data_IF_673979845212
#
_entry.id   IF_673979845212
#
_cell.length_a   1.000
_cell.length_b   1.000
_cell.length_c   1.000
_cell.angle_alpha   90.00
_cell.angle_beta   90.00
_cell.angle_gamma   90.00
#
_symmetry.space_group_name_H-M   'P 1'
#
loop_
_entity.id
_entity.type
_entity.pdbx_description
1 polymer ?
#
# COMPACT_ATOMS: atom_id res chain seq x y z
N UNK A 1 -19.43 -5.15 3.53
CA UNK A 1 -18.53 -5.86 3.05
C UNK A 1 -17.27 -5.09 2.53
N UNK A 2 -15.86 -5.22 2.89
CA UNK A 2 -14.99 -4.31 1.75
C UNK A 2 -14.94 -4.93 0.33
N UNK A 3 -14.13 -4.04 -0.28
CA UNK A 3 -13.82 -3.81 -1.69
C UNK A 3 -12.61 -4.83 -1.28
N UNK A 4 -13.07 -6.21 -2.71
CA UNK A 4 -11.76 -7.07 -2.48
C UNK A 4 -11.14 -7.10 -3.95
N UNK A 5 -10.02 -7.75 -4.04
CA UNK A 5 -9.53 -7.76 -5.63
C UNK A 5 -10.04 -8.06 -6.78
N UNK A 6 -10.86 -9.09 -6.53
CA UNK A 6 -12.01 -9.35 -7.40
C UNK A 6 -12.62 -8.59 -7.66
N UNK A 7 -13.20 -7.47 -7.15
CA UNK A 7 -14.53 -6.22 -7.14
C UNK A 7 -13.46 -5.34 -7.72
N UNK A 8 -11.78 -4.99 -7.61
CA UNK A 8 -11.52 -4.11 -8.09
C UNK A 8 -11.17 -4.63 -9.97
N UNK A 9 -10.95 -5.87 -9.88
CA UNK A 9 -10.51 -6.52 -11.12
C UNK A 9 -12.22 -6.50 -12.22
N UNK A 10 -12.85 -6.94 -11.46
CA UNK A 10 -14.02 -6.82 -12.42
C UNK A 10 -14.38 -5.27 -12.15
N UNK A 11 -14.18 -4.31 -11.67
CA UNK A 11 -14.03 -2.57 -12.15
C UNK A 11 -13.59 -2.31 -13.26
N UNK A 12 -12.29 -2.87 -13.71
CA UNK A 12 -11.82 -2.63 -14.70
C UNK A 12 -12.31 -2.93 -16.19
N UNK A 13 -12.42 -4.60 -15.72
CA UNK A 13 -13.32 -5.60 -16.78
C UNK A 13 -14.13 -4.46 -17.21
N UNK A 14 -14.70 -4.22 -16.65
CA UNK A 14 -16.24 -3.36 -16.50
C UNK A 14 -16.45 -1.86 -17.66
N UNK A 15 -14.94 -1.31 -17.23
CA UNK A 15 -14.55 0.03 -18.04
C UNK A 15 -14.98 0.98 -16.54
N UNK A 16 -15.08 0.42 -15.62
CA UNK A 16 -15.50 1.39 -14.39
C UNK A 16 -13.89 1.60 -13.69
N UNK A 17 -14.43 3.40 -13.40
CA UNK A 17 -12.84 4.01 -13.25
C UNK A 17 -13.02 3.84 -11.69
N UNK A 18 -11.31 3.54 -11.04
CA UNK A 18 -10.79 3.28 -9.54
C UNK A 18 -10.59 3.99 -8.86
N UNK A 19 -11.40 5.05 -8.21
CA UNK A 19 -10.76 6.18 -7.44
C UNK A 19 -9.99 5.83 -6.51
N UNK A 20 -8.53 6.38 -6.46
CA UNK A 20 -7.99 5.93 -5.34
C UNK A 20 -7.56 7.37 -4.90
N UNK A 21 -7.01 7.21 -3.54
CA UNK A 21 -6.64 8.25 -2.74
C UNK A 21 -5.47 8.10 -1.59
N UNK A 22 -4.35 9.01 -1.28
CA UNK A 22 -4.17 8.71 -0.08
C UNK A 22 -4.67 8.71 0.98
N UNK A 23 -3.84 7.93 2.20
CA UNK A 23 -4.84 8.34 3.59
C UNK A 23 -4.18 7.91 4.28
N UNK A 24 -3.35 8.34 5.55
CA UNK A 24 -2.34 8.33 6.55
C UNK A 24 -3.34 8.28 8.04
N UNK A 25 -4.91 8.32 8.21
CA UNK A 25 -5.30 8.07 9.32
C UNK A 25 -6.90 7.88 9.26
N UNK A 26 -7.61 7.68 10.57
CA UNK A 26 -8.90 6.93 10.53
C UNK A 26 -9.67 7.92 10.19
N UNK A 27 -9.58 9.02 10.47
CA UNK A 27 -10.44 10.09 10.15
C UNK A 27 -11.12 10.41 9.01
N UNK A 28 -9.66 10.78 8.51
CA UNK A 28 -9.82 10.99 6.97
C UNK A 28 -10.23 9.36 6.19
N UNK A 29 -9.57 8.47 6.24
CA UNK A 29 -10.60 6.90 6.30
C UNK A 29 -11.75 7.36 6.00
N UNK A 30 -12.70 7.23 7.00
CA UNK A 30 -13.55 7.46 6.63
C UNK A 30 -14.30 8.54 6.05
N UNK A 31 -13.78 9.88 5.77
CA UNK A 31 -14.86 10.97 5.40
C UNK A 31 -14.46 10.57 3.64
N UNK A 32 -13.31 9.76 3.20
CA UNK A 32 -13.34 9.36 1.85
C UNK A 32 -13.51 8.16 1.41
N UNK A 33 -13.99 7.23 2.08
CA UNK A 33 -14.95 6.45 2.19
C UNK A 33 -16.44 6.29 2.06
N UNK A 34 -16.83 7.93 3.18
CA UNK A 34 -18.35 8.41 2.68
C UNK A 34 -18.37 9.09 1.44
N UNK A 35 -16.98 9.48 0.52
CA UNK A 35 -16.80 10.45 -0.33
C UNK A 35 -16.88 9.54 -2.00
N UNK A 36 -16.87 8.22 -1.64
CA UNK A 36 -17.15 7.41 -2.36
C UNK A 36 -15.84 6.64 -2.52
N UNK A 37 -14.43 6.88 -2.40
CA UNK A 37 -13.18 6.43 -3.13
C UNK A 37 -13.61 4.82 -2.34
N UNK A 38 -12.72 4.44 -3.85
CA UNK A 38 -12.92 2.80 -4.06
C UNK A 38 -11.52 2.30 -2.96
N UNK A 39 -10.26 2.93 -3.21
CA UNK A 39 -8.77 2.25 -2.94
C UNK A 39 -8.59 3.55 -1.65
N UNK A 40 -7.92 2.61 -0.97
CA UNK A 40 -7.40 3.83 0.25
C UNK A 40 -5.19 3.49 0.15
N UNK A 41 -4.84 4.72 -0.43
CA UNK A 41 -3.39 3.94 -0.45
C UNK A 41 -2.58 4.60 1.05
N UNK A 42 -2.10 3.82 2.20
CA UNK A 42 -0.86 4.56 3.05
C UNK A 42 0.40 4.67 2.52
N UNK A 43 0.46 5.81 2.22
CA UNK A 43 1.89 6.12 1.38
C UNK A 43 2.96 5.71 2.23
N UNK A 44 4.23 5.55 1.80
CA UNK A 44 5.31 6.30 2.84
C UNK A 44 5.71 7.48 2.76
N UNK A 45 4.66 8.48 1.96
CA UNK A 45 4.81 10.00 1.63
C UNK A 45 4.29 10.31 2.96
N UNK A 46 4.16 9.57 4.20
CA UNK A 46 3.58 9.97 5.31
C UNK A 46 4.93 10.63 5.81
N UNK A 47 6.18 10.27 5.39
CA UNK A 47 7.26 10.64 6.01
C UNK A 47 7.19 12.25 5.89
N UNK A 48 6.85 12.42 4.34
CA UNK A 48 6.67 14.22 4.57
C UNK A 48 5.44 14.56 4.86
N UNK A 49 4.30 14.48 4.73
CA UNK A 49 3.33 14.97 5.03
C UNK A 49 2.81 14.91 6.51
N UNK A 50 2.86 13.63 6.93
CA UNK A 50 2.64 13.58 8.65
C UNK A 50 4.00 13.90 9.38
N UNK A 51 5.04 13.25 9.35
CA UNK A 51 6.39 13.49 9.78
C UNK A 51 7.26 14.65 9.58
N UNK A 52 6.89 15.60 8.69
CA UNK A 52 7.75 16.52 8.32
C UNK A 52 9.01 16.36 7.59
N UNK A 53 9.42 14.90 7.38
CA UNK A 53 11.25 14.63 6.87
C UNK A 53 10.93 15.35 5.11
N UNK A 54 12.06 15.46 5.05
CA UNK A 54 12.11 16.10 3.44
C UNK A 54 12.43 14.75 2.51
N UNK A 55 12.55 13.61 2.64
CA UNK A 55 12.61 12.12 2.05
C UNK A 55 11.59 11.09 2.85
N UNK A 56 11.06 10.13 2.26
CA UNK A 56 10.26 9.04 2.73
C UNK A 56 11.51 8.43 2.87
N UNK A 57 12.43 8.30 2.79
CA UNK A 57 13.53 7.11 3.52
C UNK A 57 13.73 6.75 4.78
N UNK A 58 13.44 8.20 5.94
CA UNK A 58 13.41 7.47 7.29
C UNK A 58 11.97 6.74 8.14
N UNK A 59 11.14 6.82 6.91
CA UNK A 59 10.00 5.62 7.54
C UNK A 59 10.24 4.53 7.76
N UNK A 60 9.82 3.68 8.63
CA UNK A 60 10.00 2.71 9.45
C UNK A 60 9.18 1.89 8.84
N UNK A 61 9.00 0.07 8.60
CA UNK A 61 7.89 -0.73 8.78
C UNK A 61 6.76 0.01 10.46
N UNK A 62 7.39 0.12 11.01
CA UNK A 62 6.85 0.16 12.21
C UNK A 62 5.77 1.28 12.20
N UNK A 63 5.88 2.77 11.49
CA UNK A 63 5.29 3.65 11.08
C UNK A 63 3.95 3.64 9.91
N UNK A 64 4.33 2.52 9.27
CA UNK A 64 3.76 2.15 7.83
C UNK A 64 2.58 0.98 8.56
N UNK A 65 3.18 0.06 9.88
CA UNK A 65 1.91 -0.78 10.25
C UNK A 65 1.21 0.09 10.69
N UNK A 66 1.67 1.05 12.01
CA UNK A 66 0.67 1.61 12.66
C UNK A 66 -0.10 2.58 11.91
N UNK A 67 0.28 3.07 10.56
CA UNK A 67 -1.02 3.99 9.98
C UNK A 67 -1.78 3.79 9.34
N UNK A 68 -1.68 2.00 8.71
CA UNK A 68 -2.84 1.11 7.97
C UNK A 68 -3.04 0.37 9.39
N UNK A 69 -2.76 0.44 9.97
CA UNK A 69 -3.20 -0.14 10.92
C UNK A 69 -5.40 0.92 11.35
N UNK A 70 -4.63 2.37 11.49
CA UNK A 70 -5.62 3.45 12.02
C UNK A 70 -6.40 3.94 10.56
N UNK A 71 -6.29 3.44 8.96
CA UNK A 71 -6.43 3.85 7.98
C UNK A 71 -7.89 2.12 8.30
N UNK A 72 -7.26 1.40 8.19
CA UNK A 72 -8.19 -0.10 8.02
C UNK A 72 -9.35 0.07 9.36
N UNK A 73 -8.86 0.84 10.23
CA UNK A 73 -9.95 0.90 11.61
C UNK A 73 -11.03 1.96 11.50
N UNK A 74 -10.33 3.04 10.58
CA UNK A 74 -11.20 4.21 9.96
C UNK A 74 -12.41 3.88 9.23
N UNK A 75 -11.97 2.57 8.70
CA UNK A 75 -12.69 2.19 7.25
C UNK A 75 -13.37 1.30 7.61
N UNK A 76 -14.50 0.83 6.63
CA UNK A 76 -15.67 -0.37 6.63
C UNK A 76 -15.40 -1.15 5.37
N UNK A 77 -14.75 -0.16 4.19
CA UNK A 77 -15.77 -0.54 2.78
C UNK A 77 -14.41 -0.95 1.31
N UNK A 78 -13.36 0.04 1.99
CA UNK A 78 -12.78 0.70 0.59
C UNK A 78 -11.32 -0.45 0.71
N UNK A 79 -10.66 -0.57 -0.83
CA UNK A 79 -9.34 -0.98 -0.44
C UNK A 79 -8.53 -1.08 -0.18
N UNK A 80 -7.45 -1.35 0.98
CA UNK A 80 -6.60 -0.64 1.39
C UNK A 80 -5.08 -1.29 0.99
N UNK A 81 -4.66 -0.50 0.36
CA UNK A 81 -3.03 -0.53 -0.20
C UNK A 81 -2.11 0.24 0.90
N UNK A 82 -0.95 -0.83 0.77
CA UNK A 82 -0.16 -0.08 1.86
C UNK A 82 1.28 -0.22 1.06
N UNK A 83 2.15 0.64 1.43
CA UNK A 83 3.56 1.28 0.88
C UNK A 83 4.63 0.23 1.43
N UNK A 84 5.81 -0.46 0.93
CA UNK A 84 6.73 -0.87 1.72
C UNK A 84 7.73 0.09 1.65
N UNK A 85 8.28 0.29 2.84
CA UNK A 85 9.21 1.70 2.98
C UNK A 85 10.45 1.11 2.46
N UNK A 86 11.33 2.16 2.32
CA UNK A 86 12.87 1.84 1.88
C UNK A 86 13.23 1.11 2.88
N UNK A 87 14.20 -0.49 2.11
CA UNK A 87 14.65 -1.00 2.98
C UNK A 87 14.11 -2.31 3.25
N UNK A 88 12.84 -2.40 3.13
CA UNK A 88 11.88 -3.19 3.80
C UNK A 88 11.39 -4.64 2.93
N UNK A 89 11.96 -4.43 1.46
CA UNK A 89 11.97 -4.91 0.57
C UNK A 89 13.10 -5.37 -0.76
N UNK A 90 13.85 -4.61 -0.51
CA UNK A 90 15.12 -4.00 -1.32
C UNK A 90 16.11 -5.85 -1.07
N UNK A 91 16.49 -5.86 0.80
CA UNK A 91 17.43 -6.67 0.49
C UNK A 91 17.16 -8.20 0.47
N UNK A 92 15.99 -8.50 -0.13
CA UNK A 92 15.31 -10.06 -0.18
C UNK A 92 14.51 -9.89 -0.31
N UNK A 93 13.82 -11.05 -1.51
CA UNK A 93 12.87 -11.78 -1.68
C UNK A 93 11.86 -12.51 -0.20
N UNK A 94 12.57 -12.95 0.70
CA UNK A 94 12.27 -13.74 1.52
C UNK A 94 12.07 -12.54 2.85
N UNK A 95 12.69 -11.62 3.02
CA UNK A 95 13.11 -10.04 3.64
C UNK A 95 11.83 -9.43 3.30
N UNK A 96 11.50 -9.78 1.96
CA UNK A 96 10.10 -8.64 1.53
C UNK A 96 8.82 -9.33 1.32
N UNK A 97 8.60 -10.69 2.27
CA UNK A 97 7.62 -11.38 2.33
C UNK A 97 7.74 -11.35 3.76
N UNK A 98 8.37 -11.46 4.98
CA UNK A 98 8.15 -11.42 5.87
C UNK A 98 7.40 -9.90 6.36
N UNK A 99 8.18 -8.47 5.66
CA UNK A 99 7.80 -7.01 5.81
C UNK A 99 6.56 -7.23 5.17
N UNK A 100 5.95 -7.51 4.13
CA UNK A 100 4.83 -7.43 3.25
C UNK A 100 3.55 -8.05 4.26
N UNK A 101 3.92 -9.30 4.97
CA UNK A 101 3.16 -10.39 6.55
C UNK A 101 2.57 -9.66 6.85
N UNK A 102 3.48 -8.34 7.57
CA UNK A 102 3.14 -7.69 8.66
C UNK A 102 2.40 -6.65 8.63
N UNK A 103 2.39 -5.98 7.08
CA UNK A 103 1.13 -5.05 6.64
C UNK A 103 -0.19 -5.83 6.93
N UNK A 104 0.32 -7.18 6.19
CA UNK A 104 -1.44 -7.85 5.84
C UNK A 104 -1.20 -8.00 6.89
N UNK A 105 -1.56 -8.33 8.38
CA UNK A 105 -1.32 -8.86 9.47
C UNK A 105 -2.14 -7.52 10.18
N UNK A 106 -1.82 -6.34 9.80
CA UNK A 106 -2.58 -5.34 10.44
C UNK A 106 -3.71 -4.65 9.67
N UNK A 107 -3.71 -5.73 8.40
CA UNK A 107 -5.36 -5.41 7.73
C UNK A 107 -4.95 -4.38 6.32
N UNK A 108 -3.70 -4.57 5.34
CA UNK A 108 -3.47 -4.37 3.94
C UNK A 108 -4.11 -5.63 3.33
N UNK A 109 -4.64 -5.09 2.23
CA UNK A 109 -5.20 -6.08 1.61
C UNK A 109 -4.26 -6.02 0.04
N UNK A 110 -3.59 -5.19 -0.40
CA UNK A 110 -1.94 -5.47 -1.08
C UNK A 110 -1.03 -4.26 -0.56
N UNK A 111 0.26 -4.51 -0.89
CA UNK A 111 1.16 -4.03 -0.82
C UNK A 111 1.85 -3.42 -1.95
N UNK A 112 2.69 -2.07 -1.90
CA UNK A 112 2.68 -1.51 -3.01
C UNK A 112 4.71 -0.99 -3.10
N UNK A 113 5.22 -1.67 -3.96
CA UNK A 113 6.53 -1.64 -4.07
C UNK A 113 7.61 -1.06 -5.19
N UNK A 114 8.25 -0.56 -5.04
CA UNK A 114 8.86 0.59 -6.26
C UNK A 114 9.98 0.25 -6.80
N UNK A 115 10.14 0.08 -7.88
CA UNK A 115 11.15 -0.33 -8.67
C UNK A 115 10.66 -0.48 -10.19
N UNK A 116 11.27 -1.05 -10.90
CA UNK A 116 11.47 -1.64 -12.49
C UNK A 116 11.33 -3.07 -12.61
N UNK A 117 12.12 -3.06 -13.40
CA UNK A 117 12.68 -4.52 -14.06
C UNK A 117 13.44 -5.78 -12.59
N UNK A 118 14.04 -4.45 -11.94
CA UNK A 118 15.28 -5.05 -10.74
C UNK A 118 13.98 -5.77 -9.55
N UNK A 119 12.67 -5.28 -9.60
CA UNK A 119 11.81 -6.06 -8.90
C UNK A 119 11.50 -7.27 -8.75
N UNK A 120 11.15 -7.57 -10.41
CA UNK A 120 10.53 -8.76 -11.10
C UNK A 120 10.02 -10.14 -10.12
N UNK A 121 11.56 -9.95 -9.76
CA UNK A 121 11.95 -11.75 -9.03
C UNK A 121 11.12 -11.47 -7.85
N UNK A 122 11.48 -10.06 -7.08
CA UNK A 122 10.50 -10.22 -6.07
C UNK A 122 8.96 -10.38 -5.76
N UNK A 123 8.48 -9.50 -7.24
CA UNK A 123 7.27 -9.88 -7.07
C UNK A 123 6.47 -10.52 -7.64
N UNK A 124 7.26 -11.63 -8.04
CA UNK A 124 6.95 -12.79 -8.74
C UNK A 124 6.92 -13.97 -7.44
N UNK A 125 7.76 -13.41 -6.84
CA UNK A 125 7.74 -14.20 -5.08
C UNK A 125 6.98 -13.74 -4.55
N UNK A 126 6.73 -12.53 -4.01
CA UNK A 126 5.49 -12.47 -3.51
C UNK A 126 4.15 -12.76 -3.59
N UNK A 127 3.29 -12.78 -5.43
CA UNK A 127 2.82 -13.03 -5.48
C UNK A 127 2.35 -14.31 -5.45
N UNK A 128 3.15 -15.46 -5.50
CA UNK A 128 3.19 -16.77 -5.65
C UNK A 128 2.93 -17.67 -4.18
N UNK A 129 3.52 -16.30 -3.75
CA UNK A 129 2.79 -17.14 -1.90
C UNK A 129 1.55 -15.98 -0.94
N UNK A 130 0.80 -15.59 -2.36
CA UNK A 130 -0.41 -15.43 -2.02
C UNK A 130 -0.88 -13.12 -1.56
N UNK A 131 0.65 -12.76 -1.60
CA UNK A 131 0.46 -11.53 -1.43
C UNK A 131 0.00 -10.51 -2.74
N UNK A 132 -0.87 -9.65 -2.53
CA UNK A 132 -0.63 -8.91 -3.85
C UNK A 132 -0.07 -7.73 -4.00
N UNK A 133 0.53 -7.34 -5.24
CA UNK A 133 1.78 -6.39 -5.26
C UNK A 133 0.99 -5.36 -6.10
N UNK A 134 0.99 -3.97 -5.69
CA UNK A 134 0.75 -2.65 -6.80
C UNK A 134 2.45 -2.54 -6.90
N UNK A 135 3.11 -2.42 -8.77
CA UNK A 135 4.09 -2.36 -8.99
C UNK A 135 4.21 -0.90 -9.22
N UNK A 136 5.20 0.01 -8.43
CA UNK A 136 5.63 1.33 -9.08
C UNK A 136 6.73 2.02 -9.68
N UNK A 137 6.38 1.83 -10.77
CA UNK A 137 7.18 2.34 -12.15
C UNK A 137 7.13 3.79 -12.74
N UNK A 138 8.02 4.07 -13.00
CA UNK A 138 8.96 5.79 -13.67
C UNK A 138 9.55 6.72 -12.07
N UNK A 139 8.41 7.72 -11.82
CA UNK A 139 9.53 8.33 -10.84
C UNK A 139 9.81 7.67 -9.11
N UNK A 140 10.47 6.85 -9.33
CA UNK A 140 10.44 6.00 -8.27
C UNK A 140 11.02 7.22 -6.55
N UNK A 141 10.28 7.55 -5.50
CA UNK A 141 10.77 8.82 -4.65
C UNK A 141 11.67 8.52 -4.28
N UNK A 142 11.54 6.77 -3.68
CA UNK A 142 12.33 6.10 -2.66
C UNK A 142 14.10 6.19 -3.07
N UNK A 143 14.52 6.03 -4.34
CA UNK A 143 15.20 5.84 -5.23
C UNK A 143 15.82 7.41 -6.05
N UNK A 144 14.75 8.49 -5.82
CA UNK A 144 14.89 9.37 -6.50
C UNK A 144 16.13 10.31 -6.27
#
# INVERSE_FOLDING_TARGET
MRITLTTLQKMTDDGSKIAMLTCYDGSFAGLLEAAGVDALLVGDSLGNVIQSEETTLPVTMEHMAYHTRCVVRGSNKAFVIADMPFGSFQVSPAAALENAARLMAVGAQMVKVEGGQIMVDTVAFLTARGVPVCGHVGLTPQTA
#
